data_IF_347682382418
#
_entry.id   IF_347682382418
#
_cell.length_a   1.000
_cell.length_b   1.000
_cell.length_c   1.000
_cell.angle_alpha   90.00
_cell.angle_beta   90.00
_cell.angle_gamma   90.00
#
_symmetry.space_group_name_H-M   'P 1'
#
loop_
_entity.id
_entity.type
_entity.pdbx_description
1 polymer ?
#
# COMPACT_ATOMS: atom_id res chain seq x y z
N UNK A 1 4.66 8.25 11.80
CA UNK A 1 5.77 7.75 12.05
C UNK A 1 6.54 7.07 11.33
N UNK A 2 7.61 7.26 10.78
CA UNK A 2 8.32 6.68 9.69
C UNK A 2 9.00 5.61 10.25
N UNK A 3 9.20 4.50 9.54
CA UNK A 3 10.00 2.95 9.09
C UNK A 3 10.73 2.70 8.56
N UNK A 4 11.74 2.18 8.94
CA UNK A 4 12.74 1.26 7.30
C UNK A 4 12.73 0.25 7.80
N UNK A 5 12.19 -0.54 6.42
CA UNK A 5 11.99 -1.98 6.41
C UNK A 5 13.25 -2.58 6.38
N UNK A 6 14.13 -3.43 6.82
CA UNK A 6 15.29 -3.94 6.48
C UNK A 6 14.89 -5.76 5.54
N UNK A 7 15.07 -5.51 4.09
CA UNK A 7 15.05 -6.80 3.39
C UNK A 7 15.97 -7.28 2.93
N UNK A 8 17.64 -7.16 3.53
CA UNK A 8 18.53 -7.53 3.49
C UNK A 8 18.52 -9.58 3.24
N UNK A 9 17.70 -9.91 4.54
CA UNK A 9 17.23 -11.32 4.42
C UNK A 9 16.18 -11.69 3.89
N UNK A 10 15.07 -10.75 3.55
CA UNK A 10 14.14 -11.21 3.42
C UNK A 10 13.35 -11.82 2.90
N UNK A 11 12.77 -13.18 2.68
CA UNK A 11 12.14 -14.13 1.80
C UNK A 11 10.89 -14.05 1.38
N UNK A 12 11.00 -13.76 0.37
CA UNK A 12 9.11 -13.91 -0.35
C UNK A 12 8.56 -14.28 0.12
N UNK A 13 7.16 -13.76 0.86
CA UNK A 13 6.14 -14.23 1.08
C UNK A 13 5.00 -14.82 -0.18
N UNK A 14 4.09 -15.70 0.72
CA UNK A 14 2.58 -16.24 -0.02
C UNK A 14 1.52 -14.54 0.20
N UNK A 15 0.78 -13.97 -0.96
CA UNK A 15 0.40 -12.96 -1.06
C UNK A 15 -0.90 -13.60 -1.98
N UNK A 16 -2.06 -12.69 -1.58
CA UNK A 16 -3.22 -12.81 -2.58
C UNK A 16 -2.65 -12.61 -3.69
N UNK A 17 -3.50 -13.04 -5.12
CA UNK A 17 -3.00 -12.84 -6.70
C UNK A 17 -3.33 -11.45 -6.20
N UNK A 18 -2.72 -10.46 -7.53
CA UNK A 18 -2.76 -9.34 -7.52
C UNK A 18 -2.91 -8.60 -9.04
N UNK A 19 -3.36 -7.31 -9.32
CA UNK A 19 -2.59 -6.65 -10.95
C UNK A 19 -1.73 -5.65 -10.73
N UNK A 20 -0.72 -5.58 -11.44
CA UNK A 20 -0.24 -4.30 -11.10
C UNK A 20 -0.18 -2.97 -12.28
N UNK A 21 -0.42 -2.19 -12.20
CA UNK A 21 -1.02 -0.96 -12.15
C UNK A 21 0.18 -0.14 -12.46
N UNK A 22 1.04 0.36 -13.81
CA UNK A 22 2.04 1.71 -13.88
C UNK A 22 1.45 2.48 -14.98
N UNK A 23 0.17 2.20 -15.27
CA UNK A 23 0.06 3.34 -16.12
C UNK A 23 -1.83 3.21 -16.02
N UNK A 24 -2.13 4.60 -16.11
CA UNK A 24 -3.61 4.99 -15.19
C UNK A 24 -5.10 4.11 -16.79
N UNK A 25 -3.75 4.23 -18.01
CA UNK A 25 -5.04 3.85 -18.68
C UNK A 25 -5.38 2.54 -19.20
N UNK A 26 -4.17 1.60 -18.41
CA UNK A 26 -4.50 0.68 -18.13
C UNK A 26 -5.37 -0.61 -17.30
N UNK A 27 -6.23 0.38 -15.95
CA UNK A 27 -7.55 0.57 -15.11
C UNK A 27 -8.55 0.79 -16.15
N UNK A 28 -9.25 0.00 -16.14
CA UNK A 28 -10.53 -0.58 -16.32
C UNK A 28 -11.65 0.55 -15.30
N UNK A 29 -12.78 1.20 -16.70
CA UNK A 29 -13.70 1.86 -16.44
C UNK A 29 -14.29 1.75 -14.97
N UNK A 30 -14.61 0.27 -14.98
CA UNK A 30 -15.10 -0.59 -13.38
C UNK A 30 -14.26 -0.22 -12.74
N UNK A 31 -12.81 -0.55 -12.70
CA UNK A 31 -12.45 -0.64 -11.53
C UNK A 31 -12.28 0.91 -10.89
N UNK A 32 -11.75 1.84 -11.72
CA UNK A 32 -11.71 3.33 -11.33
C UNK A 32 -13.30 3.61 -10.88
N UNK A 33 -14.23 3.21 -11.09
CA UNK A 33 -15.64 3.15 -9.89
C UNK A 33 -15.62 2.90 -9.00
N UNK A 34 -14.90 1.83 -8.73
CA UNK A 34 -14.66 0.93 -7.54
C UNK A 34 -13.72 1.44 -6.67
N UNK A 35 -13.07 2.33 -6.70
CA UNK A 35 -12.22 3.10 -6.35
C UNK A 35 -12.75 4.16 -5.89
N UNK A 36 -13.50 4.65 -6.85
CA UNK A 36 -14.17 5.83 -6.20
C UNK A 36 -14.79 5.68 -4.90
N UNK A 37 -15.76 4.71 -5.09
CA UNK A 37 -16.70 4.30 -4.11
C UNK A 37 -16.12 3.69 -2.61
N UNK A 38 -14.68 2.99 -2.72
CA UNK A 38 -13.97 3.14 -1.82
C UNK A 38 -13.26 3.97 -1.04
N UNK A 39 -12.80 5.03 -1.93
CA UNK A 39 -12.20 6.46 -1.47
C UNK A 39 -13.55 6.84 -0.61
N UNK A 40 -14.78 7.03 -1.28
CA UNK A 40 -15.95 7.71 -0.33
C UNK A 40 -16.22 6.62 1.50
N UNK A 41 -15.66 5.11 1.05
CA UNK A 41 -16.09 4.33 1.94
C UNK A 41 -14.93 4.81 3.00
N UNK A 42 -13.90 4.92 2.73
CA UNK A 42 -12.57 4.85 4.07
C UNK A 42 -12.95 6.59 4.75
N UNK A 43 -13.50 7.39 3.98
CA UNK A 43 -13.38 8.57 4.80
C UNK A 43 -14.57 8.50 5.39
N UNK A 44 -15.69 7.74 5.40
CA UNK A 44 -16.88 7.88 5.93
C UNK A 44 -16.65 6.46 7.58
N UNK A 45 -15.76 5.23 6.77
CA UNK A 45 -15.72 4.75 8.05
C UNK A 45 -14.37 5.12 9.42
N UNK A 46 -13.38 5.88 8.78
CA UNK A 46 -12.62 6.11 9.49
C UNK A 46 -12.12 7.61 10.09
N UNK A 47 -13.20 8.24 9.38
CA UNK A 47 -13.48 9.57 9.98
C UNK A 47 -12.08 10.71 9.15
N UNK A 48 -10.86 10.18 8.51
CA UNK A 48 -10.41 10.26 7.85
C UNK A 48 -10.21 10.68 6.58
N UNK A 49 -10.02 12.14 6.23
CA UNK A 49 -10.09 12.32 4.66
C UNK A 49 -8.23 12.33 4.28
N UNK A 50 -8.36 11.27 3.36
CA UNK A 50 -6.69 11.07 2.85
C UNK A 50 -6.54 12.43 1.78
N UNK A 51 -6.62 13.71 2.35
CA UNK A 51 -6.02 14.65 1.60
C UNK A 51 -6.85 15.13 0.26
N UNK A 52 -7.83 14.72 0.58
CA UNK A 52 -8.99 14.94 -0.55
C UNK A 52 -8.59 14.24 -1.64
N UNK A 53 -8.29 12.84 -1.75
CA UNK A 53 -7.09 12.12 -2.60
C UNK A 53 -8.09 11.48 -3.63
N UNK A 54 -8.74 11.82 -4.61
CA UNK A 54 -9.71 12.14 -6.24
C UNK A 54 -8.39 10.58 -6.98
N UNK A 55 -9.50 10.68 -8.03
CA UNK A 55 -9.04 9.83 -9.36
C UNK A 55 -7.66 10.57 -10.23
N UNK A 56 -8.47 12.08 -10.21
CA UNK A 56 -6.91 12.60 -10.40
C UNK A 56 -5.39 12.85 -10.32
N UNK A 57 -5.54 12.41 -8.40
CA UNK A 57 -4.46 12.26 -8.13
C UNK A 57 -4.27 10.46 -8.30
N UNK A 58 -4.57 9.54 -8.53
CA UNK A 58 -4.19 8.20 -8.81
C UNK A 58 -3.61 8.36 -10.75
N UNK A 59 -4.12 9.04 -11.00
CA UNK A 59 -3.23 9.68 -12.83
C UNK A 59 -2.33 10.17 -12.35
N UNK A 60 -2.03 11.07 -11.73
CA UNK A 60 -0.78 11.88 -11.37
C UNK A 60 -0.17 11.10 -10.78
N UNK A 61 -0.02 10.05 -9.85
CA UNK A 61 0.66 9.21 -9.08
C UNK A 61 1.17 8.48 -10.28
N UNK A 62 0.81 7.62 -10.76
CA UNK A 62 1.04 6.61 -11.48
C UNK A 62 2.31 7.22 -13.10
N UNK A 63 1.84 8.27 -13.04
CA UNK A 63 2.79 9.30 -13.86
C UNK A 63 4.08 9.55 -13.37
N UNK A 64 4.08 9.54 -11.94
CA UNK A 64 4.80 10.11 -10.93
C UNK A 64 5.99 8.83 -10.76
N UNK A 65 5.98 7.99 -11.24
CA UNK A 65 7.01 6.73 -10.94
C UNK A 65 6.42 6.10 -9.69
N UNK A 66 4.96 6.14 -9.66
CA UNK A 66 4.24 4.96 -8.39
C UNK A 66 4.23 3.92 -9.30
N UNK A 67 3.41 2.90 -8.65
CA UNK A 67 2.99 1.52 -8.86
C UNK A 67 1.81 1.21 -7.94
N UNK A 68 0.57 0.75 -8.71
CA UNK A 68 -0.69 0.58 -8.17
C UNK A 68 -0.97 -0.67 -8.04
N UNK A 69 -1.30 -1.22 -6.88
CA UNK A 69 -1.71 -3.11 -6.98
C UNK A 69 -2.89 -3.44 -6.51
N UNK A 70 -3.74 -4.00 -7.02
CA UNK A 70 -5.14 -3.97 -6.82
C UNK A 70 -5.34 -5.54 -6.61
N UNK A 71 -6.24 -5.76 -5.58
CA UNK A 71 -5.74 -7.50 -5.27
C UNK A 71 -7.70 -7.74 -5.02
N UNK A 72 -8.07 -8.73 -4.98
CA UNK A 72 -9.37 -9.00 -4.16
C UNK A 72 -9.81 -8.33 -2.95
N UNK A 73 -9.14 -8.19 -1.79
CA UNK A 73 -9.43 -7.57 -0.54
C UNK A 73 -9.29 -6.16 -0.95
N UNK A 74 -8.20 -5.33 -1.41
CA UNK A 74 -8.33 -4.27 -1.43
C UNK A 74 -7.16 -3.96 -2.21
N UNK A 75 -6.41 -2.33 -2.10
CA UNK A 75 -5.60 -2.00 -2.95
C UNK A 75 -4.46 -1.40 -2.38
N UNK A 76 -3.17 -1.42 -2.71
CA UNK A 76 -2.48 -0.24 -2.19
C UNK A 76 -1.06 0.06 -3.48
N UNK A 77 -0.05 0.84 -2.93
CA UNK A 77 0.92 1.45 -3.96
C UNK A 77 2.42 1.11 -3.14
N UNK A 78 3.42 1.73 -4.34
CA UNK A 78 4.97 1.79 -4.40
C UNK A 78 4.83 3.16 -4.59
N UNK A 79 5.52 3.88 -3.98
CA UNK A 79 6.05 5.22 -3.95
C UNK A 79 8.05 5.11 -4.51
N UNK A 80 8.05 4.93 -5.99
CA UNK A 80 9.54 4.74 -6.36
C UNK A 80 10.79 5.68 -5.73
N UNK A 81 9.72 6.75 -5.75
CA UNK A 81 11.05 8.32 -5.74
C UNK A 81 11.60 8.33 -4.56
N UNK A 82 11.41 7.69 -3.38
CA UNK A 82 12.40 8.22 -2.23
C UNK A 82 13.24 7.30 -2.13
N UNK A 83 14.41 8.13 -1.38
CA UNK A 83 15.24 7.54 -1.02
C UNK A 83 15.32 5.46 -0.82
N UNK A 84 14.20 5.07 -0.06
CA UNK A 84 14.19 3.95 0.26
C UNK A 84 12.41 3.98 -0.49
N UNK A 85 12.30 2.55 -1.76
CA UNK A 85 10.96 2.60 -2.11
C UNK A 85 9.74 3.07 -0.44
N UNK A 86 8.54 3.49 -0.67
CA UNK A 86 7.79 3.98 0.46
C UNK A 86 6.55 3.46 -0.01
N UNK A 87 6.00 2.67 1.00
CA UNK A 87 5.00 1.59 1.04
C UNK A 87 3.90 2.86 1.44
N UNK A 88 3.29 3.43 0.83
CA UNK A 88 1.94 4.67 0.71
C UNK A 88 0.56 4.00 0.08
N UNK A 89 -0.19 4.48 0.83
CA UNK A 89 -1.50 4.34 0.77
C UNK A 89 -2.40 2.38 0.60
N UNK A 90 -2.90 2.51 1.59
CA UNK A 90 -3.86 1.15 1.96
C UNK A 90 -4.71 1.34 1.90
N UNK A 91 -5.82 0.64 1.37
CA UNK A 91 -7.21 0.22 1.44
C UNK A 91 -7.41 -1.52 1.60
N UNK A 92 -8.17 -1.59 2.37
CA UNK A 92 -9.30 -2.82 2.69
C UNK A 92 -10.38 -2.64 2.78
N UNK A 93 -10.73 -4.03 1.95
CA UNK A 93 -12.35 -3.85 1.85
C UNK A 93 -13.18 -4.06 3.31
N UNK A 94 -14.49 -3.52 3.26
CA UNK A 94 -14.78 -3.64 4.79
C UNK A 94 -15.00 -5.39 5.05
N UNK A 95 -15.65 -6.02 4.05
CA UNK A 95 -15.81 -7.19 4.44
C UNK A 95 -14.49 -8.28 4.52
N UNK A 96 -13.28 -7.67 4.29
CA UNK A 96 -11.94 -8.28 4.76
C UNK A 96 -11.42 -7.73 5.64
N UNK A 97 -11.63 -6.33 6.68
CA UNK A 97 -10.76 -5.93 7.33
C UNK A 97 -11.01 -7.35 8.73
N UNK A 98 -9.94 -6.87 9.42
CA UNK A 98 -10.14 -7.56 11.22
C UNK A 98 -9.56 -9.09 10.66
N UNK A 99 -9.29 -9.57 9.53
CA UNK A 99 -8.15 -10.78 9.14
C UNK A 99 -7.16 -11.19 8.71
N UNK A 100 -6.18 -10.08 9.19
CA UNK A 100 -4.64 -10.08 9.02
C UNK A 100 -4.37 -9.47 7.17
N UNK A 101 -5.38 -9.38 6.49
CA UNK A 101 -4.97 -9.25 5.27
C UNK A 101 -4.37 -7.97 4.74
N UNK A 102 -4.55 -6.68 5.65
CA UNK A 102 -3.58 -5.67 5.66
C UNK A 102 -2.15 -5.91 5.64
N UNK A 103 -1.93 -6.82 6.32
CA UNK A 103 -0.64 -7.15 6.70
C UNK A 103 0.04 -7.94 5.28
N UNK A 104 -0.59 -8.74 4.74
CA UNK A 104 -0.37 -9.31 2.76
C UNK A 104 -0.61 -8.28 1.80
N UNK A 105 -0.75 -6.78 2.09
CA UNK A 105 -0.82 -5.84 1.30
C UNK A 105 0.90 -5.34 1.51
N UNK A 106 1.03 -5.58 2.84
CA UNK A 106 2.97 -5.09 3.32
C UNK A 106 3.51 -5.91 2.49
N UNK A 107 3.16 -6.92 2.58
CA UNK A 107 4.38 -8.51 2.17
C UNK A 107 4.47 -8.38 0.49
N UNK A 108 3.14 -8.08 -0.07
CA UNK A 108 3.04 -7.95 -1.59
C UNK A 108 3.97 -6.89 -2.10
N UNK A 109 4.12 -5.61 -1.83
CA UNK A 109 4.95 -4.79 -1.71
C UNK A 109 6.35 -5.02 -1.25
N UNK A 110 6.54 -5.79 -0.39
CA UNK A 110 8.08 -6.05 -0.21
C UNK A 110 8.75 -6.80 -0.84
N UNK A 111 7.82 -7.84 -1.22
CA UNK A 111 7.88 -8.86 -2.39
C UNK A 111 8.61 -8.42 -3.62
N UNK A 112 7.91 -7.27 -4.14
CA UNK A 112 8.13 -6.69 -4.94
C UNK A 112 9.55 -5.57 -5.40
N UNK A 113 9.52 -5.14 -4.04
CA UNK A 113 10.36 -4.06 -3.63
C UNK A 113 12.01 -5.34 -3.78
N UNK A 114 12.15 -6.40 -3.05
CA UNK A 114 13.07 -7.10 -2.83
C UNK A 114 13.22 -7.62 -4.44
N UNK A 115 12.19 -7.90 -5.52
CA UNK A 115 12.39 -8.89 -6.42
C UNK A 115 13.47 -7.48 -7.64
N UNK A 116 12.81 -6.37 -7.43
CA UNK A 116 13.65 -5.08 -8.08
C UNK A 116 15.08 -4.52 -7.58
N UNK A 117 15.63 -5.37 -6.33
CA UNK A 117 16.98 -5.39 -5.81
C UNK A 117 16.92 -4.49 -4.86
N UNK A 118 16.16 -4.11 -4.36
CA UNK A 118 16.26 -3.26 -3.12
C UNK A 118 16.13 -4.03 -1.95
N UNK A 119 17.62 -3.54 -0.90
CA UNK A 119 17.44 -4.42 0.70
C UNK A 119 16.66 -3.37 1.90
N UNK A 120 16.12 -1.86 1.87
CA UNK A 120 15.07 -1.81 2.32
C UNK A 120 14.27 -1.12 1.09
N UNK A 121 12.84 -0.92 2.33
CA UNK A 121 11.89 0.12 2.28
C UNK A 121 11.01 0.63 3.05
N UNK A 122 10.52 1.72 3.44
CA UNK A 122 10.22 2.52 4.32
C UNK A 122 8.45 2.75 4.05
N UNK A 123 7.77 3.10 5.50
CA UNK A 123 6.40 2.86 5.64
C UNK A 123 5.86 3.95 6.48
N UNK A 124 4.95 4.52 6.69
CA UNK A 124 4.42 5.54 7.51
C UNK A 124 3.46 5.05 8.35
N UNK A 125 3.44 4.84 9.89
CA UNK A 125 2.41 4.11 10.37
C UNK A 125 2.27 5.26 11.82
N UNK A 126 0.51 5.28 11.34
CA UNK A 126 0.06 6.20 12.72
C UNK A 126 -0.49 5.87 13.81
N UNK A 127 -0.40 6.35 14.74
CA UNK A 127 -0.64 5.63 16.18
C UNK A 127 -2.43 5.14 16.28
N UNK A 128 -3.40 6.36 14.85
CA UNK A 128 -4.44 5.98 15.13
C UNK A 128 -4.94 4.53 14.33
N UNK A 129 -3.78 4.46 13.68
CA UNK A 129 -4.47 3.14 12.97
C UNK A 129 -3.91 1.89 13.20
N UNK A 130 -4.80 1.33 14.21
CA UNK A 130 -4.08 -0.07 15.14
C UNK A 130 -3.84 -0.91 14.32
N UNK A 131 -5.25 -1.41 13.01
CA UNK A 131 -4.71 -2.34 12.26
C UNK A 131 -3.46 -2.87 11.27
N UNK A 132 -2.96 -1.22 11.30
CA UNK A 132 -1.45 -1.32 10.23
C UNK A 132 -0.29 -1.43 11.45
N UNK A 133 -0.54 -1.19 12.57
CA UNK A 133 0.51 -1.09 13.77
C UNK A 133 0.85 -2.66 13.96
N UNK A 134 0.63 -3.86 13.48
CA UNK A 134 0.14 -5.14 13.69
C UNK A 134 1.43 -5.32 13.53
N UNK A 135 2.19 -4.90 12.02
CA UNK A 135 2.95 -5.09 11.05
C UNK A 135 4.16 -5.16 12.14
N UNK A 136 4.23 -4.14 12.88
CA UNK A 136 5.51 -3.63 13.65
C UNK A 136 5.87 -4.98 14.40
N UNK A 137 5.39 -5.59 14.87
CA UNK A 137 5.66 -7.31 15.45
C UNK A 137 7.09 -7.85 15.21
N UNK A 138 7.18 -7.90 13.46
CA UNK A 138 7.88 -8.01 12.86
C UNK A 138 9.52 -7.54 13.13
N UNK A 139 10.39 -7.87 13.41
CA UNK A 139 11.60 -7.27 13.88
C UNK A 139 12.68 -6.09 12.75
N UNK A 140 12.12 -6.43 11.17
CA UNK A 140 12.55 -5.47 10.17
C UNK A 140 12.26 -4.38 10.80
N UNK A 141 11.31 -3.68 11.19
CA UNK A 141 10.91 -2.52 11.28
C UNK A 141 12.16 -1.98 12.26
N UNK A 142 12.63 -0.82 11.60
CA UNK A 142 13.06 0.30 12.31
C UNK A 142 12.27 1.75 12.51
N UNK A 143 12.67 2.27 12.81
CA UNK A 143 12.11 3.98 13.57
C UNK A 143 13.10 4.76 12.73
N UNK A 144 12.57 5.79 11.96
CA UNK A 144 13.99 6.82 11.67
C UNK A 144 13.39 7.54 12.15
N UNK A 145 14.64 8.65 11.91
CA UNK A 145 14.25 9.94 12.47
C UNK A 145 13.68 11.08 12.28
#
# INVERSE_FOLDING_TARGET
MYYKIDLSNYEPREVPAYQEFTNYNDISSEQIQVISEELAEFKDSFGKDWQEWNLKDLRSRLKDNWTFYLTECGWCFIDWNRKYPYLCNRYIIPEYRNKGLGSDLVWLRCNEIKQQGYNYASIKLEDWNKPALSVMKENIFTKMD
#
